data_IF_681103843254
#
_entry.id   IF_681103843254
#
_cell.length_a   1.000
_cell.length_b   1.000
_cell.length_c   1.000
_cell.angle_alpha   90.00
_cell.angle_beta   90.00
_cell.angle_gamma   90.00
#
_symmetry.space_group_name_H-M   'P 1'
#
loop_
_entity.id
_entity.type
_entity.pdbx_description
1 polymer ?
#
# COMPACT_ATOMS: atom_id res chain seq x y z
N UNK A 1 -33.36 -4.62 89.16
CA UNK A 1 -34.42 -5.14 87.65
C UNK A 1 -34.19 -3.48 86.32
N UNK A 2 -33.35 -4.33 85.71
CA UNK A 2 -33.17 -3.43 84.45
C UNK A 2 -33.71 -3.36 83.46
N UNK A 3 -34.78 -2.86 82.79
CA UNK A 3 -34.96 -2.34 81.01
C UNK A 3 -33.99 -1.91 80.69
N UNK A 4 -33.95 -3.17 79.66
CA UNK A 4 -32.95 -2.50 78.54
C UNK A 4 -34.12 -2.38 77.44
N UNK A 5 -34.38 -0.91 76.90
CA UNK A 5 -35.10 -0.47 76.00
C UNK A 5 -33.75 -0.90 74.42
N UNK A 6 -34.45 -1.82 73.75
CA UNK A 6 -34.35 -1.98 72.47
C UNK A 6 -34.57 -0.94 71.56
N UNK A 7 -33.88 -0.13 71.14
CA UNK A 7 -34.26 1.38 70.10
C UNK A 7 -33.72 0.54 68.65
N UNK A 8 -34.80 0.08 68.32
CA UNK A 8 -34.48 -0.88 67.06
C UNK A 8 -34.37 1.21 66.41
N UNK A 9 -33.23 1.37 65.53
CA UNK A 9 -32.84 1.69 64.74
C UNK A 9 -33.70 2.04 63.19
N UNK A 10 -34.91 2.69 63.25
CA UNK A 10 -35.20 2.15 61.52
C UNK A 10 -34.30 2.58 60.50
N UNK A 11 -33.49 1.70 60.08
CA UNK A 11 -32.76 2.21 58.87
C UNK A 11 -33.30 1.99 57.69
N UNK A 12 -34.46 3.28 56.93
CA UNK A 12 -34.70 3.33 55.77
C UNK A 12 -33.48 3.70 54.93
N UNK A 13 -33.64 2.85 54.21
CA UNK A 13 -32.89 2.47 53.16
C UNK A 13 -33.30 3.46 52.13
N UNK A 14 -33.12 4.15 51.28
CA UNK A 14 -33.41 5.39 50.44
C UNK A 14 -33.91 4.67 49.16
N UNK A 15 -35.34 4.48 48.97
CA UNK A 15 -35.62 3.96 47.58
C UNK A 15 -35.02 4.61 46.50
N UNK A 16 -35.02 3.99 45.77
CA UNK A 16 -34.52 4.85 44.54
C UNK A 16 -36.16 4.88 43.72
N UNK A 17 -36.13 5.86 43.53
CA UNK A 17 -37.53 6.54 43.22
C UNK A 17 -36.76 7.00 41.53
N UNK A 18 -35.87 5.57 40.06
CA UNK A 18 -35.92 5.91 39.45
C UNK A 18 -36.45 5.31 38.85
N UNK A 19 -37.88 6.24 38.48
CA UNK A 19 -39.09 5.94 37.65
C UNK A 19 -38.55 6.85 36.31
N UNK A 20 -37.80 6.05 35.37
CA UNK A 20 -38.01 6.63 34.11
C UNK A 20 -39.40 7.01 33.18
N UNK A 21 -39.28 8.54 33.30
CA UNK A 21 -40.60 8.61 32.24
C UNK A 21 -40.33 8.08 31.14
N UNK A 22 -41.96 7.94 30.48
CA UNK A 22 -42.11 7.44 29.12
C UNK A 22 -41.37 8.38 28.35
N UNK A 23 -41.37 9.71 28.36
CA UNK A 23 -40.49 11.33 27.56
C UNK A 23 -38.96 10.55 27.74
N UNK A 24 -38.35 9.89 28.98
CA UNK A 24 -37.17 10.04 29.26
C UNK A 24 -36.94 8.76 28.24
N UNK A 25 -36.89 7.59 28.22
CA UNK A 25 -36.95 6.61 27.31
C UNK A 25 -37.19 6.88 25.90
N UNK A 26 -38.31 7.78 25.40
CA UNK A 26 -37.95 8.40 23.82
C UNK A 26 -36.91 8.94 23.83
N UNK A 27 -36.48 9.74 24.69
CA UNK A 27 -35.46 10.64 24.36
C UNK A 27 -34.05 9.80 24.40
N UNK A 28 -33.61 8.63 25.03
CA UNK A 28 -32.79 8.13 25.15
C UNK A 28 -32.70 6.88 23.88
N UNK A 29 -33.86 6.71 23.27
CA UNK A 29 -34.35 6.18 22.07
C UNK A 29 -33.77 6.99 20.89
N UNK A 30 -34.20 8.24 20.61
CA UNK A 30 -33.75 9.45 20.10
C UNK A 30 -32.31 9.23 19.61
N UNK A 31 -31.66 9.58 20.85
CA UNK A 31 -30.23 9.71 20.95
C UNK A 31 -29.45 8.83 20.42
N UNK A 32 -29.83 7.77 21.32
CA UNK A 32 -29.25 6.36 20.61
C UNK A 32 -29.04 5.78 19.18
N UNK A 33 -30.30 6.38 18.46
CA UNK A 33 -30.87 6.28 16.81
C UNK A 33 -29.59 7.38 15.88
N UNK A 34 -29.72 8.31 16.79
CA UNK A 34 -28.69 9.76 16.33
C UNK A 34 -27.04 9.34 16.04
N UNK A 35 -26.75 8.21 17.48
CA UNK A 35 -25.69 7.49 17.67
C UNK A 35 -25.07 6.57 16.09
N UNK A 36 -26.28 5.54 16.21
CA UNK A 36 -25.86 4.80 15.47
C UNK A 36 -25.96 5.53 13.92
N UNK A 37 -26.79 6.18 13.40
CA UNK A 37 -27.13 6.87 12.49
C UNK A 37 -25.15 7.89 11.94
N UNK A 38 -24.87 8.22 13.13
CA UNK A 38 -23.85 8.79 12.81
C UNK A 38 -22.62 7.63 12.73
N UNK A 39 -22.59 6.38 13.29
CA UNK A 39 -21.36 5.59 13.65
C UNK A 39 -21.67 4.91 11.97
N UNK A 40 -23.22 4.74 11.75
CA UNK A 40 -22.73 4.05 10.09
C UNK A 40 -23.03 5.25 9.39
N UNK A 41 -22.74 6.21 8.99
CA UNK A 41 -22.50 7.26 8.20
C UNK A 41 -21.00 7.88 8.37
N UNK A 42 -20.27 7.47 9.50
CA UNK A 42 -18.63 7.29 9.49
C UNK A 42 -18.48 6.06 9.03
N UNK A 43 -18.99 4.98 9.27
CA UNK A 43 -18.60 3.69 8.88
C UNK A 43 -18.05 3.83 7.45
N UNK A 44 -19.26 4.43 6.54
CA UNK A 44 -19.47 4.16 5.23
C UNK A 44 -18.40 5.51 4.57
N UNK A 45 -18.19 6.54 5.33
CA UNK A 45 -17.15 7.89 5.08
C UNK A 45 -16.10 6.78 5.17
N UNK A 46 -15.67 5.88 5.96
CA UNK A 46 -14.37 5.57 6.36
C UNK A 46 -13.82 4.57 5.63
N UNK A 47 -15.03 3.87 4.43
CA UNK A 47 -15.10 2.79 3.47
C UNK A 47 -14.61 3.38 2.68
N UNK A 48 -15.46 4.51 2.03
CA UNK A 48 -15.87 5.20 0.65
C UNK A 48 -13.72 6.02 0.72
N UNK A 49 -13.13 5.50 1.41
CA UNK A 49 -11.42 6.61 1.75
C UNK A 49 -10.40 5.41 1.12
N UNK A 50 -10.78 4.10 1.32
CA UNK A 50 -10.17 3.18 1.17
C UNK A 50 -9.71 3.49 -0.61
N UNK A 51 -8.49 3.86 -1.07
CA UNK A 51 -8.00 3.47 -2.83
C UNK A 51 -8.48 2.13 -3.22
N UNK A 52 -9.36 2.02 -4.33
CA UNK A 52 -9.25 0.56 -4.90
C UNK A 52 -7.96 -0.12 -5.09
N UNK A 53 -8.12 -1.58 -5.10
CA UNK A 53 -6.80 -1.78 -5.40
C UNK A 53 -6.04 -1.29 -7.06
N UNK A 54 -4.68 -1.40 -6.78
CA UNK A 54 -4.28 -1.20 -8.44
C UNK A 54 -4.18 -2.44 -9.32
N UNK A 55 -5.08 -2.85 -9.88
CA UNK A 55 -5.17 -4.20 -10.69
C UNK A 55 -4.75 -3.63 -12.39
N UNK A 56 -4.68 -4.62 -12.99
CA UNK A 56 -4.52 -4.37 -14.56
C UNK A 56 -5.89 -3.29 -15.17
N UNK A 57 -5.83 -2.66 -15.62
CA UNK A 57 -6.94 -1.73 -16.13
C UNK A 57 -6.97 -0.38 -15.21
N UNK A 58 -6.46 -0.39 -14.29
CA UNK A 58 -6.66 0.93 -13.35
C UNK A 58 -5.52 2.10 -14.08
N UNK A 59 -5.90 3.04 -13.54
CA UNK A 59 -4.32 3.97 -13.84
C UNK A 59 -3.56 4.08 -12.69
N UNK A 60 -2.00 3.62 -13.06
CA UNK A 60 -1.36 3.65 -12.32
C UNK A 60 -1.08 4.72 -11.10
N UNK A 61 -0.85 4.58 -10.02
CA UNK A 61 -0.71 5.55 -9.36
C UNK A 61 0.24 6.54 -9.22
N UNK A 62 0.17 7.76 -9.63
CA UNK A 62 1.65 9.03 -9.58
C UNK A 62 2.63 9.21 -8.56
N UNK A 63 3.27 8.84 -8.22
CA UNK A 63 5.02 8.97 -7.35
C UNK A 63 5.28 9.97 -7.66
N UNK A 64 6.22 10.60 -6.61
CA UNK A 64 7.79 11.20 -6.79
C UNK A 64 8.32 10.27 -5.36
N UNK A 65 9.61 10.18 -5.98
CA UNK A 65 10.35 9.05 -5.53
C UNK A 65 12.32 9.92 -5.37
N UNK A 66 13.25 10.10 -4.64
CA UNK A 66 14.14 10.08 -4.64
C UNK A 66 15.14 8.80 -5.55
N UNK A 67 15.77 9.70 -6.55
CA UNK A 67 16.92 8.30 -7.07
C UNK A 67 18.21 8.06 -6.08
N UNK A 68 18.75 6.97 -5.95
CA UNK A 68 19.55 6.53 -5.28
C UNK A 68 20.92 7.71 -6.41
N UNK A 69 21.02 7.79 -7.03
CA UNK A 69 21.99 8.65 -7.57
C UNK A 69 22.03 10.45 -7.75
N UNK A 70 20.76 10.34 -7.07
CA UNK A 70 20.92 12.17 -6.72
C UNK A 70 19.51 12.95 -8.00
N UNK A 71 18.75 13.78 -7.29
CA UNK A 71 17.54 14.37 -8.01
C UNK A 71 16.19 13.40 -8.02
N UNK A 72 15.16 13.85 -8.21
CA UNK A 72 13.70 12.82 -7.96
C UNK A 72 13.23 12.32 -9.57
N UNK A 73 12.22 11.63 -9.26
CA UNK A 73 12.22 10.67 -10.58
C UNK A 73 10.64 10.91 -10.27
N UNK A 74 9.41 11.19 -11.00
CA UNK A 74 7.69 10.87 -10.82
C UNK A 74 7.56 9.71 -11.73
N UNK A 75 6.69 9.14 -11.53
CA UNK A 75 6.12 8.32 -12.52
C UNK A 75 5.40 8.60 -13.95
N UNK A 76 5.26 9.25 -13.62
CA UNK A 76 4.23 11.01 -14.88
C UNK A 76 5.60 11.42 -16.07
N UNK A 77 7.14 11.65 -15.43
CA UNK A 77 7.74 11.88 -16.40
C UNK A 77 8.54 10.30 -17.29
N UNK A 78 7.29 9.59 -17.61
CA UNK A 78 7.75 8.39 -18.47
C UNK A 78 6.50 7.92 -19.24
N UNK A 79 5.78 9.14 -19.21
CA UNK A 79 4.59 8.93 -19.65
C UNK A 79 5.20 8.96 -21.11
N UNK A 80 4.34 7.91 -22.70
CA UNK A 80 5.10 7.59 -23.86
C UNK A 80 6.02 5.97 -23.68
N UNK A 81 6.53 5.91 -22.39
CA UNK A 81 6.92 4.61 -22.28
C UNK A 81 6.55 3.58 -21.58
N UNK A 82 6.57 1.98 -21.99
CA UNK A 82 6.35 1.12 -20.80
C UNK A 82 7.41 0.99 -20.01
N UNK A 83 6.47 1.09 -18.22
CA UNK A 83 7.22 0.59 -17.21
C UNK A 83 7.29 0.03 -16.40
N UNK A 84 8.44 -1.20 -16.33
CA UNK A 84 8.01 -2.08 -15.20
C UNK A 84 8.51 -1.55 -14.08
N UNK A 85 7.59 -1.01 -13.00
CA UNK A 85 7.75 -0.67 -11.60
C UNK A 85 8.07 -1.80 -10.65
N UNK A 86 9.24 -2.05 -10.44
CA UNK A 86 9.55 -3.50 -9.34
C UNK A 86 9.48 -2.62 -7.93
N UNK A 87 9.13 -3.30 -6.67
CA UNK A 87 9.77 -3.11 -5.47
C UNK A 87 9.91 -4.01 -4.92
N UNK A 88 10.82 -4.00 -4.01
CA UNK A 88 11.84 -5.10 -3.62
C UNK A 88 12.56 -4.64 -2.62
N UNK A 89 13.34 -4.83 -1.47
CA UNK A 89 14.38 -4.99 -0.62
C UNK A 89 15.81 -5.43 -0.37
N UNK A 90 17.14 -5.31 0.16
CA UNK A 90 18.08 -5.82 0.00
C UNK A 90 18.07 -6.72 0.71
N UNK A 91 17.59 -6.86 2.02
CA UNK A 91 17.32 -8.14 2.44
C UNK A 91 16.13 -9.44 2.11
N UNK A 92 15.80 -9.17 0.85
CA UNK A 92 14.85 -10.03 0.14
C UNK A 92 15.15 -10.64 -0.91
N UNK A 93 15.57 -12.05 -0.06
CA UNK A 93 15.99 -13.33 -1.11
C UNK A 93 16.07 -13.34 -2.94
N UNK A 94 14.56 -13.65 -2.87
CA UNK A 94 14.01 -13.96 -4.03
C UNK A 94 14.23 -12.54 -4.91
N UNK A 95 14.49 -11.40 -4.30
CA UNK A 95 15.15 -10.30 -4.79
C UNK A 95 16.09 -9.94 -5.62
N UNK A 96 16.95 -10.75 -4.72
CA UNK A 96 18.26 -10.56 -5.14
C UNK A 96 18.50 -11.38 -6.62
N UNK A 97 18.09 -12.73 -6.20
CA UNK A 97 17.43 -13.75 -7.10
C UNK A 97 16.92 -13.56 -8.92
N UNK A 98 16.72 -12.29 -8.74
CA UNK A 98 16.03 -11.99 -9.85
C UNK A 98 16.62 -10.64 -10.19
N UNK A 99 17.45 -9.65 -9.55
CA UNK A 99 17.60 -8.90 -10.15
C UNK A 99 18.76 -8.85 -11.11
N UNK A 100 19.76 -10.04 -11.41
CA UNK A 100 20.88 -10.18 -12.58
C UNK A 100 19.93 -10.50 -13.89
N UNK A 101 18.80 -11.40 -13.94
CA UNK A 101 17.83 -11.75 -14.64
C UNK A 101 17.17 -10.14 -15.43
N UNK A 102 16.60 -9.17 -14.63
CA UNK A 102 16.20 -8.12 -14.64
C UNK A 102 17.22 -7.06 -15.41
N UNK A 103 18.67 -7.00 -14.89
CA UNK A 103 19.55 -6.08 -15.09
C UNK A 103 20.05 -6.43 -16.60
N UNK A 104 19.75 -7.79 -16.96
CA UNK A 104 20.09 -7.90 -18.44
C UNK A 104 19.33 -7.41 -19.63
N UNK A 105 17.63 -7.79 -18.94
CA UNK A 105 16.17 -7.63 -20.26
C UNK A 105 16.41 -6.25 -20.02
N UNK A 106 16.96 -5.16 -18.99
CA UNK A 106 16.74 -3.73 -19.31
C UNK A 106 17.77 -3.75 -20.20
N UNK A 107 19.37 -4.07 -20.14
CA UNK A 107 20.11 -3.69 -21.11
C UNK A 107 19.74 -4.60 -22.75
N UNK A 108 19.49 -5.67 -22.27
CA UNK A 108 18.38 -5.93 -23.92
C UNK A 108 17.62 -5.16 -24.43
N UNK A 109 17.11 -3.39 -23.97
CA UNK A 109 16.20 -2.94 -24.08
C UNK A 109 15.86 -1.24 -24.38
N UNK A 110 17.42 -1.14 -24.38
CA UNK A 110 18.18 -0.27 -24.88
C UNK A 110 18.09 0.38 -25.94
N UNK A 111 17.67 2.10 -26.31
CA UNK A 111 17.06 1.97 -27.46
C UNK A 111 15.22 2.75 -27.33
N UNK A 112 14.31 1.59 -26.60
CA UNK A 112 13.42 1.41 -26.91
C UNK A 112 12.90 2.14 -25.86
N UNK A 113 11.25 2.78 -26.38
CA UNK A 113 10.56 3.39 -25.17
C UNK A 113 10.25 2.31 -23.78
N UNK A 114 11.11 2.16 -23.02
CA UNK A 114 10.73 1.10 -22.27
C UNK A 114 12.01 2.11 -21.10
N UNK A 115 11.48 1.50 -19.75
CA UNK A 115 12.16 1.78 -18.26
C UNK A 115 11.79 0.80 -17.38
N UNK A 116 12.88 1.17 -16.53
CA UNK A 116 12.28 0.17 -15.25
C UNK A 116 12.86 1.27 -14.04
N UNK A 117 11.52 1.27 -12.89
CA UNK A 117 11.91 1.75 -11.52
C UNK A 117 11.55 1.09 -10.71
N UNK A 118 12.92 0.44 -10.16
CA UNK A 118 12.70 -0.10 -9.23
C UNK A 118 13.01 0.44 -7.99
N UNK A 119 11.72 0.51 -7.04
CA UNK A 119 11.66 1.04 -5.82
C UNK A 119 11.78 0.41 -4.59
N UNK A 120 13.06 0.45 -3.56
CA UNK A 120 13.58 -0.01 -2.83
C UNK A 120 13.15 0.44 -1.23
N UNK A 121 12.60 -0.38 -0.63
CA UNK A 121 11.61 0.10 0.15
C UNK A 121 12.56 -0.33 2.06
N UNK A 122 14.21 -0.13 1.53
CA UNK A 122 14.84 -0.32 2.17
C UNK A 122 15.06 0.98 3.27
N UNK A 123 14.61 0.77 4.64
CA UNK A 123 14.59 1.77 5.43
C UNK A 123 15.97 2.85 5.93
N UNK A 124 17.10 2.25 5.69
CA UNK A 124 18.28 3.49 6.20
C UNK A 124 19.05 3.32 4.28
N UNK A 125 17.26 3.41 3.54
CA UNK A 125 17.50 4.30 2.06
C UNK A 125 19.17 4.00 1.18
N UNK A 126 19.70 5.08 0.95
CA UNK A 126 20.82 4.54 -0.23
C UNK A 126 22.21 4.12 0.62
N UNK A 127 22.38 3.91 1.84
CA UNK A 127 23.25 2.99 2.86
C UNK A 127 23.11 1.83 2.93
N UNK A 128 21.84 0.88 3.06
CA UNK A 128 21.87 -0.30 2.39
C UNK A 128 22.04 -0.26 0.58
N UNK A 129 20.91 0.52 0.03
CA UNK A 129 20.82 0.29 -1.47
C UNK A 129 21.70 0.15 -2.70
N UNK A 130 23.12 1.28 -1.94
CA UNK A 130 24.12 1.69 -2.92
C UNK A 130 25.44 0.36 -3.12
N UNK A 131 25.65 -0.07 -1.64
CA UNK A 131 26.49 -0.89 -1.79
C UNK A 131 25.62 -2.43 -2.61
N UNK A 132 24.27 -2.91 -2.33
CA UNK A 132 23.84 -4.01 -2.62
C UNK A 132 23.89 -3.70 -4.85
N UNK A 133 23.40 -2.76 -4.78
CA UNK A 133 23.42 -1.76 -7.14
C UNK A 133 24.90 -1.96 -7.11
N UNK A 134 26.10 -1.41 -6.49
CA UNK A 134 27.22 -1.64 -7.18
C UNK A 134 27.83 -3.03 -7.34
N UNK A 135 27.48 -3.90 -6.01
CA UNK A 135 27.67 -5.27 -5.97
C UNK A 135 27.22 -6.07 -7.49
N UNK A 136 25.74 -5.79 -7.40
CA UNK A 136 25.45 -6.70 -8.56
C UNK A 136 25.53 -6.16 -10.17
N UNK A 137 26.02 -5.02 -9.86
CA UNK A 137 26.12 -4.14 -11.45
C UNK A 137 24.97 -3.73 -12.26
N UNK A 138 23.93 -3.17 -11.14
CA UNK A 138 22.37 -2.95 -11.41
C UNK A 138 22.80 -1.39 -12.39
N UNK A 139 22.06 -1.04 -13.37
CA UNK A 139 22.62 -0.21 -14.31
C UNK A 139 20.71 0.13 -14.60
N UNK A 140 19.72 0.02 -14.33
CA UNK A 140 18.51 0.56 -14.20
C UNK A 140 17.86 1.42 -13.12
N UNK A 141 17.11 2.47 -12.94
CA UNK A 141 17.04 3.82 -12.37
C UNK A 141 16.57 2.73 -11.10
N UNK A 142 16.72 3.18 -9.30
CA UNK A 142 17.09 2.91 -8.60
C UNK A 142 16.53 4.17 -7.48
N UNK A 143 15.08 3.76 -6.95
CA UNK A 143 14.33 4.53 -6.09
C UNK A 143 14.57 4.15 -5.03
N UNK A 144 14.47 5.26 -4.27
CA UNK A 144 14.52 5.54 -2.62
C UNK A 144 12.90 5.40 -1.63
N UNK A 145 12.39 4.41 -1.70
CA UNK A 145 10.90 4.38 -1.35
C UNK A 145 11.27 4.11 0.20
N UNK A 146 12.29 4.62 1.39
CA UNK A 146 12.44 4.37 2.78
C UNK A 146 11.09 4.49 3.61
N UNK A 147 9.85 5.39 2.84
CA UNK A 147 8.99 5.54 4.19
C UNK A 147 7.94 4.44 3.29
N UNK A 148 7.99 3.88 2.64
CA UNK A 148 7.15 3.04 1.36
C UNK A 148 6.13 3.35 1.35
N UNK A 149 6.02 4.94 0.28
CA UNK A 149 4.87 5.46 -0.06
C UNK A 149 4.42 4.79 -1.06
N UNK A 150 5.03 4.69 -2.18
CA UNK A 150 5.24 3.36 -3.18
C UNK A 150 4.43 2.10 -2.84
N UNK A 151 5.17 1.68 -1.74
CA UNK A 151 4.71 0.53 -1.18
C UNK A 151 3.33 0.26 -0.70
N UNK A 152 2.71 1.10 -0.12
CA UNK A 152 1.37 1.49 0.33
C UNK A 152 0.52 1.90 -0.59
N UNK A 153 0.78 3.42 -1.62
CA UNK A 153 0.07 3.21 -2.44
C UNK A 153 -0.47 1.89 -3.56
N UNK A 154 0.72 1.19 -3.72
CA UNK A 154 0.33 -0.18 -4.90
C UNK A 154 -0.44 -1.45 -4.22
N UNK A 155 -0.12 -0.66 -2.85
CA UNK A 155 -1.29 -1.72 -2.02
C UNK A 155 -0.28 -3.77 -1.57
N UNK A 156 1.23 -3.17 -2.23
CA UNK A 156 2.45 -4.24 -2.29
C UNK A 156 2.31 -5.25 -0.94
N UNK A 157 1.66 -6.33 -0.83
CA UNK A 157 1.49 -7.01 0.35
C UNK A 157 3.26 -7.80 0.29
N UNK A 158 4.19 -8.09 -0.46
CA UNK A 158 5.27 -8.47 -0.63
C UNK A 158 6.63 -7.66 -1.24
N UNK A 159 7.34 -8.43 -0.95
CA UNK A 159 8.60 -8.08 -2.20
C UNK A 159 9.24 -9.65 -2.71
N UNK A 160 9.83 -9.57 -4.12
CA UNK A 160 9.48 -8.72 -4.67
C UNK A 160 8.12 -8.34 -5.59
N UNK A 161 7.37 -7.39 -5.72
CA UNK A 161 6.07 -7.30 -6.15
C UNK A 161 6.43 -6.13 -7.50
N UNK A 162 6.08 -6.34 -8.84
CA UNK A 162 6.00 -5.55 -10.16
C UNK A 162 4.59 -5.34 -10.74
N UNK A 163 4.94 -4.15 -11.19
CA UNK A 163 3.62 -3.49 -11.97
C UNK A 163 3.80 -3.34 -13.38
N UNK A 164 3.78 -3.66 -14.65
CA UNK A 164 3.72 -3.39 -15.99
C UNK A 164 3.01 -2.45 -16.48
N UNK A 165 3.16 -1.14 -16.42
CA UNK A 165 2.26 0.13 -16.73
C UNK A 165 2.79 0.34 -18.16
N UNK A 166 1.87 0.70 -19.07
CA UNK A 166 1.90 1.03 -20.48
C UNK A 166 2.05 2.71 -20.66
N UNK A 167 1.96 3.14 -21.89
CA UNK A 167 2.22 4.25 -22.66
C UNK A 167 1.55 5.64 -21.69
N UNK A 168 0.52 5.10 -21.98
CA UNK A 168 -0.65 5.65 -21.39
C UNK A 168 -0.57 6.16 -19.17
N UNK A 169 0.06 4.83 -18.52
CA UNK A 169 0.08 5.16 -17.69
C UNK A 169 -0.83 4.09 -16.93
N UNK A 170 -1.39 3.11 -17.74
CA UNK A 170 -2.26 1.88 -17.03
C UNK A 170 -1.84 1.26 -16.84
N UNK A 171 -1.63 0.36 -15.86
CA UNK A 171 -1.29 -1.14 -15.45
C UNK A 171 -1.82 -2.22 -16.06
N UNK A 172 -1.30 -2.74 -16.29
CA UNK A 172 -1.51 -3.74 -17.57
C UNK A 172 -1.42 -5.18 -16.87
N UNK A 173 -0.49 -5.21 -15.71
CA UNK A 173 -0.34 -6.70 -15.26
C UNK A 173 0.10 -6.44 -13.67
N UNK A 174 0.02 -7.17 -13.11
CA UNK A 174 0.88 -6.95 -11.24
C UNK A 174 1.35 -8.48 -11.06
N UNK A 175 2.32 -8.69 -10.52
CA UNK A 175 2.98 -9.87 -10.94
C UNK A 175 3.24 -9.91 -9.39
N UNK A 176 3.06 -10.80 -8.97
CA UNK A 176 3.88 -11.47 -6.81
C UNK A 176 4.82 -12.51 -6.96
N UNK A 177 6.20 -12.00 -6.73
CA UNK A 177 6.97 -12.82 -6.62
C UNK A 177 7.77 -12.86 -7.76
N UNK A 178 8.98 -13.61 -7.77
CA UNK A 178 10.38 -13.29 -8.88
C UNK A 178 9.96 -13.77 -10.11
N UNK A 179 10.52 -13.05 -11.09
CA UNK A 179 10.64 -13.47 -12.45
C UNK A 179 11.84 -13.55 -13.02
N UNK A 180 11.95 -14.45 -14.31
CA UNK A 180 12.85 -14.84 -14.78
C UNK A 180 12.93 -13.59 -15.94
N UNK A 181 13.58 -12.61 -16.11
CA UNK A 181 13.38 -11.42 -17.02
C UNK A 181 13.96 -11.89 -18.18
N UNK A 182 14.85 -12.77 -18.04
CA UNK A 182 15.58 -13.33 -19.51
C UNK A 182 14.97 -14.44 -20.10
N UNK A 183 13.81 -15.00 -19.78
CA UNK A 183 12.92 -15.84 -20.84
C UNK A 183 12.18 -15.10 -21.57
N UNK A 184 12.51 -15.97 -22.69
CA UNK A 184 11.53 -15.04 -24.04
C UNK A 184 10.09 -16.00 -23.75
N UNK A 185 10.21 -16.81 -23.34
CA UNK A 185 8.61 -17.45 -23.04
C UNK A 185 7.86 -16.93 -21.42
N UNK A 186 8.74 -16.38 -21.25
CA UNK A 186 7.62 -15.90 -19.99
C UNK A 186 6.87 -14.40 -20.00
N UNK A 187 5.74 -14.63 -19.61
CA UNK A 187 4.12 -14.41 -20.38
C UNK A 187 4.27 -12.21 -20.07
N UNK A 188 5.01 -11.94 -18.96
CA UNK A 188 5.58 -10.30 -18.67
C UNK A 188 6.77 -10.10 -19.79
N UNK A 189 7.59 -10.98 -20.15
CA UNK A 189 8.16 -10.18 -21.56
C UNK A 189 7.54 -10.00 -22.37
N UNK A 190 6.60 -11.01 -22.89
CA UNK A 190 5.55 -11.49 -23.92
C UNK A 190 4.84 -9.78 -24.06
N UNK A 191 4.22 -10.08 -22.60
CA UNK A 191 3.27 -8.28 -22.84
C UNK A 191 4.41 -7.64 -22.51
N UNK A 192 5.48 -7.00 -22.65
CA UNK A 192 5.86 -5.77 -22.43
C UNK A 192 6.42 -5.70 -23.81
N UNK A 193 6.88 -7.34 -24.59
CA UNK A 193 7.29 -6.62 -26.33
C UNK A 193 5.94 -6.69 -27.02
N UNK A 194 5.09 -6.40 -26.47
CA UNK A 194 3.30 -6.42 -27.22
C UNK A 194 3.22 -4.89 -26.96
N UNK A 195 3.36 -4.82 -25.83
CA UNK A 195 2.88 -2.61 -25.58
C UNK A 195 4.11 -2.19 -26.33
N UNK A 196 5.09 -2.75 -26.52
CA UNK A 196 6.37 -1.40 -27.32
C UNK A 196 5.66 -1.45 -28.62
N UNK A 197 4.87 -2.31 -29.18
CA UNK A 197 4.62 -2.51 -30.45
C UNK A 197 3.38 -1.46 -31.04
N UNK A 198 2.62 -1.65 -29.92
CA UNK A 198 1.20 -1.08 -29.58
C UNK A 198 1.52 0.64 -29.20
N UNK A 199 0.62 1.47 -29.70
CA UNK A 199 0.59 3.07 -29.77
C UNK A 199 -0.14 2.94 -28.33
#
# INVERSE_FOLDING_TARGET
MNQIEEKTENLSLPQADDGWTARDVGIALAVFLVIIGIAIGAFFFWQSRKTPPVEAGTVAPDFTLPLMNGGNVSLSDYRGKVVLLNIWATWCNPCREEMPSMNQFYQNMKGKPFEILAASIDTRGSTDVEPFVKQLGLTFPVLLDSNKQVNGMYQATGVPESFIIDKNGIVRDHILGPVNWTSSQAPENQLIQHLLQTQ
#
